data_IF_660431266157
#
_entry.id   IF_660431266157
#
_cell.length_a   1.000
_cell.length_b   1.000
_cell.length_c   1.000
_cell.angle_alpha   90.00
_cell.angle_beta   90.00
_cell.angle_gamma   90.00
#
_symmetry.space_group_name_H-M   'P 1'
#
loop_
_entity.id
_entity.type
_entity.pdbx_description
1 polymer ?
#
# COMPACT_ATOMS: atom_id res chain seq x y z
N UNK A 1 -14.96 9.78 -12.82
CA UNK A 1 -15.68 8.71 -12.25
C UNK A 1 -15.03 8.26 -10.77
N UNK A 2 -13.42 7.90 -10.92
CA UNK A 2 -12.58 7.37 -9.56
C UNK A 2 -12.81 8.32 -8.33
N UNK A 3 -12.34 9.19 -8.76
CA UNK A 3 -12.34 10.42 -7.75
C UNK A 3 -13.45 10.05 -6.56
N UNK A 4 -15.19 10.88 -7.30
CA UNK A 4 -16.16 10.57 -7.03
C UNK A 4 -16.70 9.21 -6.26
N UNK A 5 -16.36 7.79 -6.50
CA UNK A 5 -16.23 6.82 -5.45
C UNK A 5 -15.57 7.09 -4.22
N UNK A 6 -14.56 7.59 -3.99
CA UNK A 6 -13.80 7.63 -2.97
C UNK A 6 -14.00 8.80 -2.14
N UNK A 7 -14.27 9.81 -2.45
CA UNK A 7 -15.15 10.98 -1.68
C UNK A 7 -16.39 10.45 -1.64
N UNK A 8 -17.01 9.54 -2.13
CA UNK A 8 -18.32 8.75 -1.48
C UNK A 8 -17.63 8.10 -0.08
N UNK A 9 -17.07 7.26 0.06
CA UNK A 9 -16.29 6.57 0.48
C UNK A 9 -15.92 7.38 2.08
N UNK A 10 -15.65 8.54 1.51
CA UNK A 10 -15.24 9.81 2.93
C UNK A 10 -16.38 10.70 3.47
N UNK A 11 -17.50 10.53 2.64
CA UNK A 11 -19.21 10.89 2.88
C UNK A 11 -19.83 10.36 3.67
N UNK A 12 -19.88 8.31 3.54
CA UNK A 12 -20.57 8.33 4.40
C UNK A 12 -19.98 6.59 4.80
N UNK A 13 -18.86 6.35 4.58
CA UNK A 13 -18.40 5.53 4.72
C UNK A 13 -18.49 3.82 3.52
N UNK A 14 -17.34 3.14 3.85
CA UNK A 14 -17.44 2.37 2.71
C UNK A 14 -18.94 1.49 2.91
N UNK A 15 -19.70 1.12 4.19
CA UNK A 15 -20.55 0.36 4.50
C UNK A 15 -22.12 1.41 3.83
N UNK A 16 -21.68 2.49 3.49
CA UNK A 16 -22.78 3.50 2.91
C UNK A 16 -22.93 3.39 1.23
N UNK A 17 -21.80 3.07 1.09
CA UNK A 17 -21.24 3.17 -0.06
C UNK A 17 -22.39 2.17 -1.19
N UNK A 18 -23.02 2.35 -2.29
CA UNK A 18 -23.43 1.31 -3.36
C UNK A 18 -23.40 1.29 -4.39
N UNK A 19 -23.49 0.58 -6.08
CA UNK A 19 -23.25 0.69 -6.93
C UNK A 19 -23.57 1.82 -7.40
N UNK A 20 -25.15 1.96 -7.11
CA UNK A 20 -26.08 3.05 -7.28
C UNK A 20 -25.91 4.50 -6.82
N UNK A 21 -25.04 4.54 -5.76
CA UNK A 21 -24.79 5.69 -5.28
C UNK A 21 -23.61 6.05 -6.30
N UNK A 22 -22.93 5.23 -6.26
CA UNK A 22 -21.78 5.62 -7.47
C UNK A 22 -21.94 6.08 -8.89
N UNK A 23 -23.05 5.13 -9.45
CA UNK A 23 -23.42 5.56 -10.62
C UNK A 23 -23.99 6.81 -11.03
N UNK A 24 -25.04 7.36 -9.73
CA UNK A 24 -25.49 8.72 -9.41
C UNK A 24 -24.38 10.05 -9.38
N UNK A 25 -23.19 9.67 -8.37
CA UNK A 25 -21.95 10.87 -8.28
C UNK A 25 -21.70 10.56 -9.49
N UNK A 26 -21.12 9.64 -10.04
CA UNK A 26 -19.81 9.77 -11.42
C UNK A 26 -21.13 9.77 -12.87
N UNK A 27 -22.11 10.16 -12.96
CA UNK A 27 -23.03 9.75 -14.33
C UNK A 27 -22.81 8.82 -15.09
N UNK A 28 -22.16 7.29 -14.57
CA UNK A 28 -21.63 6.21 -15.40
C UNK A 28 -22.82 5.54 -15.09
N UNK A 29 -23.44 4.33 -16.29
CA UNK A 29 -24.39 3.79 -15.78
C UNK A 29 -24.41 2.47 -15.13
N UNK A 30 -25.51 2.28 -14.87
CA UNK A 30 -25.32 0.77 -14.22
C UNK A 30 -24.70 -0.26 -14.61
N UNK A 31 -25.37 -0.22 -15.91
CA UNK A 31 -24.53 -1.90 -16.78
C UNK A 31 -22.97 -1.37 -16.99
N UNK A 32 -23.03 -0.47 -17.38
CA UNK A 32 -21.05 -0.44 -17.52
C UNK A 32 -20.31 -0.66 -16.13
N UNK A 33 -20.74 -0.46 -15.25
CA UNK A 33 -20.84 -0.45 -13.84
C UNK A 33 -20.34 -1.78 -13.31
N UNK A 34 -21.46 -2.29 -13.47
CA UNK A 34 -21.68 -4.31 -13.32
C UNK A 34 -20.63 -5.20 -14.15
N UNK A 35 -20.56 -4.58 -15.58
CA UNK A 35 -19.64 -5.26 -16.92
C UNK A 35 -18.18 -5.50 -16.20
N UNK A 36 -17.73 -4.60 -15.62
CA UNK A 36 -16.50 -4.30 -15.27
C UNK A 36 -15.87 -3.94 -13.74
N UNK A 37 -17.22 -3.83 -12.77
CA UNK A 37 -16.91 -4.39 -11.30
C UNK A 37 -17.50 -5.36 -10.99
N UNK A 38 -17.14 -6.07 -10.20
CA UNK A 38 -18.62 -7.24 -9.84
C UNK A 38 -19.17 -6.84 -8.64
N UNK A 39 -18.62 -5.95 -8.06
CA UNK A 39 -19.10 -5.43 -6.46
C UNK A 39 -18.50 -3.82 -6.45
N UNK A 40 -18.88 -3.64 -5.43
CA UNK A 40 -18.36 -2.43 -4.79
C UNK A 40 -17.48 -2.03 -4.39
N UNK A 41 -16.61 -2.94 -3.58
CA UNK A 41 -15.03 -2.94 -3.35
C UNK A 41 -14.36 -2.82 -4.41
N UNK A 42 -14.67 -3.80 -5.53
CA UNK A 42 -13.41 -3.67 -6.85
C UNK A 42 -13.64 -2.16 -7.45
N UNK A 43 -14.38 -1.44 -7.50
CA UNK A 43 -15.15 -0.19 -7.45
C UNK A 43 -13.95 0.73 -7.13
N UNK A 44 -14.33 0.70 -5.73
CA UNK A 44 -13.21 1.40 -4.82
C UNK A 44 -12.06 1.29 -4.64
N UNK A 45 -11.80 -0.03 -4.61
CA UNK A 45 -10.24 -0.65 -4.25
C UNK A 45 -9.46 -0.32 -6.08
N UNK A 46 -10.43 -0.31 -7.15
CA UNK A 46 -9.62 0.22 -8.26
C UNK A 46 -9.64 1.91 -8.16
N UNK A 47 -10.70 2.56 -7.93
CA UNK A 47 -10.35 3.93 -7.90
C UNK A 47 -9.25 4.30 -6.38
N UNK A 48 -9.28 3.86 -5.56
CA UNK A 48 -8.14 4.18 -4.65
C UNK A 48 -6.64 3.54 -5.06
N UNK A 49 -6.56 2.57 -5.65
CA UNK A 49 -5.39 2.41 -7.04
C UNK A 49 -5.30 3.12 -7.76
N UNK A 50 -6.12 3.81 -8.64
CA UNK A 50 -5.77 5.09 -9.01
C UNK A 50 -5.16 6.05 -8.75
N UNK A 51 -5.65 6.39 -7.31
CA UNK A 51 -4.63 7.39 -6.58
C UNK A 51 -3.13 8.01 -6.55
N UNK A 52 -2.81 6.65 -7.43
CA UNK A 52 -1.37 6.42 -7.06
C UNK A 52 -0.47 7.68 -8.40
N UNK A 53 0.19 8.48 -8.11
CA UNK A 53 1.06 9.28 -8.80
C UNK A 53 2.50 8.43 -9.15
N UNK A 54 3.06 9.14 -10.53
CA UNK A 54 4.25 8.01 -10.90
C UNK A 54 5.27 7.93 -9.87
N UNK A 55 5.27 8.37 -8.54
CA UNK A 55 6.10 8.34 -7.02
C UNK A 55 6.30 6.65 -6.75
N UNK A 56 5.59 6.00 -7.61
CA UNK A 56 5.41 4.38 -7.05
C UNK A 56 6.95 3.90 -7.45
N UNK A 57 7.68 4.52 -8.91
CA UNK A 57 8.81 3.99 -9.49
C UNK A 57 9.96 3.81 -8.58
N UNK A 58 10.40 2.60 -8.50
CA UNK A 58 11.90 2.42 -7.44
C UNK A 58 12.75 3.57 -8.31
N UNK A 59 13.69 4.00 -7.82
CA UNK A 59 14.53 4.62 -8.93
C UNK A 59 15.78 3.73 -9.54
N UNK A 60 16.15 3.92 -10.60
CA UNK A 60 16.88 2.79 -11.22
C UNK A 60 18.22 2.71 -11.20
N UNK A 61 19.34 4.05 -10.73
CA UNK A 61 20.62 4.39 -10.38
C UNK A 61 20.99 4.23 -9.12
N UNK A 62 20.40 2.96 -8.26
CA UNK A 62 21.15 3.11 -6.89
C UNK A 62 20.74 1.53 -6.37
N UNK A 63 21.62 1.24 -5.52
CA UNK A 63 21.70 0.30 -4.83
C UNK A 63 20.57 -0.75 -4.42
N UNK A 64 20.04 -2.09 -4.82
CA UNK A 64 18.68 -2.37 -4.08
C UNK A 64 18.24 -1.74 -2.96
N UNK A 65 18.98 -1.78 -2.02
CA UNK A 65 18.78 -1.55 -0.35
C UNK A 65 18.25 -0.11 -0.52
N UNK A 66 19.12 0.94 -1.35
CA UNK A 66 18.77 2.29 -0.95
C UNK A 66 17.28 2.61 -1.92
N UNK A 67 16.92 2.08 -2.84
CA UNK A 67 15.97 2.04 -3.71
C UNK A 67 14.62 2.03 -2.76
N UNK A 68 15.05 0.63 -1.75
CA UNK A 68 13.86 0.04 -0.99
C UNK A 68 13.48 1.45 0.42
N UNK A 69 14.47 1.75 0.53
CA UNK A 69 14.84 3.03 1.69
C UNK A 69 14.09 4.38 1.19
N UNK A 70 14.17 4.75 -0.14
CA UNK A 70 13.62 6.29 -0.70
C UNK A 70 11.78 5.41 -1.12
N UNK A 71 11.92 4.49 -1.50
CA UNK A 71 10.24 4.07 -1.49
C UNK A 71 9.49 4.04 -0.33
N UNK A 72 10.20 3.49 0.80
CA UNK A 72 9.89 4.13 1.95
C UNK A 72 9.27 5.09 2.47
N UNK A 73 9.99 6.01 2.07
CA UNK A 73 9.75 7.69 2.41
C UNK A 73 8.77 8.03 1.39
N UNK A 74 8.57 7.58 0.01
CA UNK A 74 7.70 7.67 -0.79
C UNK A 74 6.34 7.15 -0.18
N UNK A 75 6.29 6.20 0.27
CA UNK A 75 4.95 5.78 0.95
C UNK A 75 4.84 6.21 2.08
N UNK A 76 5.74 7.18 3.24
CA UNK A 76 5.52 7.17 4.34
C UNK A 76 4.50 9.14 3.98
N UNK A 77 5.50 9.66 3.16
CA UNK A 77 4.53 11.01 2.84
C UNK A 77 3.48 10.44 2.31
N UNK A 78 3.18 9.54 1.27
CA UNK A 78 1.56 9.50 0.52
C UNK A 78 0.60 9.22 1.87
N UNK A 79 0.91 8.20 2.89
CA UNK A 79 0.37 7.73 3.90
C UNK A 79 0.10 8.92 5.19
N UNK A 80 0.64 10.71 4.99
CA UNK A 80 0.11 11.50 5.99
C UNK A 80 -0.75 12.35 5.26
N UNK A 81 -1.34 11.87 3.74
CA UNK A 81 -2.35 12.61 3.22
C UNK A 81 -3.44 12.02 2.86
N UNK A 82 -4.75 12.25 1.96
CA UNK A 82 -5.60 11.59 1.67
C UNK A 82 -5.38 9.76 1.38
N UNK A 83 -4.76 9.67 0.77
CA UNK A 83 -4.04 7.86 0.16
C UNK A 83 -4.32 7.35 1.79
N UNK A 84 -3.34 7.48 3.03
CA UNK A 84 -3.27 6.97 4.02
C UNK A 84 -4.45 7.36 4.84
N UNK A 85 -5.25 8.78 4.94
CA UNK A 85 -6.65 8.18 5.55
C UNK A 85 -7.52 7.40 4.89
N UNK A 86 -7.60 7.25 3.41
CA UNK A 86 -8.46 6.17 3.17
C UNK A 86 -8.34 4.70 3.11
N UNK A 87 -6.81 4.60 2.88
CA UNK A 87 -6.32 3.34 3.04
C UNK A 87 -6.61 2.65 4.60
N UNK A 88 -6.74 3.59 5.82
CA UNK A 88 -6.75 3.57 7.35
C UNK A 88 -8.78 2.92 7.56
N UNK A 89 -9.00 4.04 6.28
CA UNK A 89 -10.59 3.45 6.47
C UNK A 89 -11.36 2.08 5.92
N UNK A 90 -10.26 2.06 5.03
CA UNK A 90 -10.81 0.63 4.10
C UNK A 90 -10.00 -0.24 5.13
N UNK A 91 -9.14 -0.27 5.32
CA UNK A 91 -8.61 -1.51 6.24
C UNK A 91 -9.29 -1.59 7.36
N UNK A 92 -9.54 -0.44 8.29
CA UNK A 92 -10.89 -0.72 9.28
C UNK A 92 -12.46 -1.73 8.83
N UNK A 93 -12.70 -1.24 7.37
CA UNK A 93 -13.65 -2.00 7.20
C UNK A 93 -13.86 -3.36 6.33
N UNK A 94 -12.67 -3.81 5.76
CA UNK A 94 -12.08 -5.17 6.20
C UNK A 94 -11.95 -5.99 6.93
N UNK A 95 -12.31 -5.76 8.22
CA UNK A 95 -12.21 -6.60 9.16
C UNK A 95 -13.66 -7.44 8.98
N UNK A 96 -14.69 -6.71 8.57
CA UNK A 96 -15.65 -6.99 8.71
C UNK A 96 -16.33 -7.43 7.17
N UNK A 97 -15.97 -7.02 5.96
CA UNK A 97 -16.15 -7.10 4.68
C UNK A 97 -15.20 -8.56 4.08
N UNK A 98 -15.39 -9.39 3.81
CA UNK A 98 -14.37 -10.47 2.96
C UNK A 98 -14.57 -9.90 1.78
N UNK A 99 -15.53 -9.14 0.82
CA UNK A 99 -14.55 -8.92 -0.33
C UNK A 99 -13.97 -7.52 -0.70
N UNK A 100 -13.87 -6.71 0.53
CA UNK A 100 -13.15 -5.52 0.34
C UNK A 100 -12.05 -6.50 1.07
N UNK A 101 -11.84 -6.94 2.19
CA UNK A 101 -10.53 -7.69 2.15
C UNK A 101 -9.72 -8.33 1.57
N UNK A 102 -10.53 -8.83 0.58
CA UNK A 102 -10.24 -9.86 -0.81
C UNK A 102 -9.39 -8.75 -1.74
N UNK A 103 -10.18 -7.62 -1.95
CA UNK A 103 -9.54 -6.80 -2.93
C UNK A 103 -8.60 -5.82 -2.36
N UNK A 104 -8.33 -5.16 -1.10
CA UNK A 104 -7.16 -4.89 -0.59
C UNK A 104 -5.94 -5.68 -1.08
N UNK A 105 -6.09 -6.79 -0.24
CA UNK A 105 -5.14 -8.07 -0.48
C UNK A 105 -4.90 -7.96 -2.12
N UNK A 106 -5.64 -8.23 -3.13
CA UNK A 106 -5.38 -8.83 -4.13
C UNK A 106 -5.01 -6.94 -5.02
N UNK A 107 -5.44 -6.22 -4.81
CA UNK A 107 -4.97 -4.97 -6.33
C UNK A 107 -3.93 -4.20 -5.18
N UNK A 108 -4.00 -4.29 -3.60
CA UNK A 108 -3.17 -3.16 -2.88
C UNK A 108 -1.62 -4.06 -2.02
N UNK A 109 -1.64 -5.00 -1.38
CA UNK A 109 -1.02 -5.50 -0.78
C UNK A 109 -0.54 -6.75 -1.66
N UNK A 110 -0.69 -7.74 -2.70
CA UNK A 110 0.29 -8.20 -2.98
C UNK A 110 0.93 -7.93 -4.27
N UNK A 111 0.91 -6.70 -5.06
CA UNK A 111 1.36 -6.41 -5.96
C UNK A 111 2.41 -5.29 -5.24
N UNK A 112 2.43 -5.12 -4.38
CA UNK A 112 3.49 -4.02 -3.45
C UNK A 112 4.54 -5.39 -3.02
N UNK A 113 4.22 -6.14 -2.73
CA UNK A 113 5.30 -7.18 -1.89
C UNK A 113 5.89 -7.63 -2.76
N UNK A 114 5.43 -8.06 -4.01
CA UNK A 114 6.01 -8.60 -4.99
C UNK A 114 7.31 -7.79 -6.01
N UNK A 115 6.67 -6.69 -5.79
CA UNK A 115 8.34 -5.70 -5.68
C UNK A 115 8.81 -5.01 -4.90
N UNK A 116 8.90 -5.12 -3.97
CA UNK A 116 9.99 -5.49 -2.54
C UNK A 116 10.42 -6.87 -2.46
N UNK A 117 9.77 -8.11 -2.92
CA UNK A 117 10.77 -9.18 -2.95
C UNK A 117 11.47 -9.18 -4.12
N UNK A 118 11.51 -8.48 -5.21
CA UNK A 118 12.13 -8.70 -6.05
C UNK A 118 13.37 -7.81 -6.26
N UNK A 119 12.69 -6.48 -5.36
CA UNK A 119 13.89 -5.40 -5.36
C UNK A 119 15.15 -6.50 -3.72
N UNK A 120 14.87 -7.00 -2.90
CA UNK A 120 15.31 -8.16 -2.00
C UNK A 120 16.44 -9.48 -2.84
N UNK A 121 15.76 -9.63 -3.79
CA UNK A 121 16.54 -10.76 -4.48
C UNK A 121 17.16 -10.33 -5.05
N UNK A 122 17.28 -9.02 -5.74
CA UNK A 122 18.33 -8.31 -6.23
C UNK A 122 19.00 -7.80 -5.39
N UNK A 123 19.49 -7.63 -4.21
CA UNK A 123 20.20 -7.25 -3.31
C UNK A 123 20.71 -8.38 -2.71
N UNK A 124 20.40 -9.13 -2.46
CA UNK A 124 21.00 -10.73 -1.95
C UNK A 124 22.03 -11.34 -3.25
N UNK A 125 21.47 -11.25 -4.49
CA UNK A 125 22.31 -11.59 -5.73
C UNK A 125 23.44 -10.55 -5.66
N UNK A 126 23.24 -8.98 -5.33
CA UNK A 126 24.53 -8.20 -5.25
C UNK A 126 25.27 -8.41 -4.05
N UNK A 127 24.64 -8.49 -2.86
CA UNK A 127 25.67 -9.03 -1.73
C UNK A 127 25.27 -8.11 -0.66
N UNK A 128 24.23 -7.16 -0.68
CA UNK A 128 23.98 -6.14 -0.21
C UNK A 128 23.54 -6.88 0.98
N UNK A 129 22.35 -7.96 0.82
CA UNK A 129 21.90 -8.61 1.87
C UNK A 129 22.50 -10.42 2.28
N UNK A 130 21.98 -10.80 3.25
CA UNK A 130 22.70 -12.28 3.19
C UNK A 130 21.66 -13.20 2.75
N UNK A 131 22.43 -14.22 1.89
CA UNK A 131 21.12 -15.20 1.40
C UNK A 131 20.49 -16.08 2.05
N UNK A 132 20.40 -16.03 3.31
CA UNK A 132 20.00 -16.65 4.37
C UNK A 132 18.28 -16.24 4.87
N UNK A 133 18.26 -14.87 4.36
CA UNK A 133 16.79 -14.09 5.01
C UNK A 133 15.54 -14.50 4.49
N UNK A 134 14.56 -14.75 5.14
CA UNK A 134 13.19 -14.77 4.97
C UNK A 134 13.14 -13.64 4.10
N UNK A 135 12.34 -13.63 2.89
CA UNK A 135 12.16 -12.50 2.14
C UNK A 135 10.81 -11.87 2.65
N UNK A 136 9.96 -12.93 3.30
CA UNK A 136 8.69 -12.42 3.30
C UNK A 136 8.37 -11.74 5.03
N UNK A 137 9.44 -12.45 6.03
CA UNK A 137 9.62 -11.80 6.68
C UNK A 137 10.08 -10.31 6.91
N UNK A 138 11.24 -10.49 5.80
CA UNK A 138 11.68 -9.05 5.63
C UNK A 138 10.96 -8.02 5.21
N UNK A 139 10.30 -8.03 4.67
CA UNK A 139 9.02 -7.61 3.70
C UNK A 139 8.32 -6.66 5.05
N UNK A 140 7.72 -7.60 5.78
CA UNK A 140 7.06 -7.35 6.92
C UNK A 140 7.82 -6.39 8.22
N UNK A 141 9.25 -6.38 8.22
CA UNK A 141 10.20 -5.95 9.02
C UNK A 141 10.03 -4.62 8.32
N UNK A 142 10.32 -4.13 7.31
CA UNK A 142 10.14 -2.91 6.59
C UNK A 142 8.34 -2.32 6.63
N UNK A 143 7.82 -2.74 6.57
CA UNK A 143 6.57 -1.71 6.32
C UNK A 143 5.57 -1.95 7.37
N UNK A 144 5.43 -3.39 7.87
CA UNK A 144 4.41 -3.43 9.55
C UNK A 144 4.41 -2.20 10.22
N UNK A 145 5.83 -1.74 10.53
CA UNK A 145 5.83 -0.47 11.52
C UNK A 145 4.96 0.45 10.83
N UNK A 146 5.23 0.97 9.36
CA UNK A 146 4.50 2.33 8.82
C UNK A 146 2.73 1.72 9.10
N UNK A 147 2.51 0.64 8.53
CA UNK A 147 1.16 -0.05 8.68
C UNK A 147 0.21 0.28 10.18
N UNK A 148 0.87 -0.31 11.05
CA UNK A 148 1.00 0.07 12.64
C UNK A 148 0.72 0.71 12.88
N UNK A 149 1.97 2.39 12.96
CA UNK A 149 1.38 3.50 12.84
C UNK A 149 0.07 4.54 12.39
N UNK A 150 -0.22 4.13 10.93
CA UNK A 150 -0.98 4.70 10.10
C UNK A 150 -2.49 3.84 11.05
N UNK A 151 -2.56 2.57 11.41
CA UNK A 151 -3.98 2.33 11.96
C UNK A 151 -3.99 2.64 13.27
N UNK A 152 -2.52 3.02 14.01
CA UNK A 152 -3.25 3.05 15.67
C UNK A 152 -3.02 4.41 15.62
N UNK A 153 -2.38 5.36 14.84
CA UNK A 153 -2.22 6.68 15.27
C UNK A 153 -1.37 7.18 16.33
N UNK A 154 -0.55 5.68 16.94
CA UNK A 154 0.20 6.01 18.16
C UNK A 154 1.33 7.50 17.76
N UNK A 155 1.58 7.55 16.67
CA UNK A 155 2.85 8.47 16.27
C UNK A 155 2.74 9.02 14.75
N UNK A 156 3.25 10.05 14.74
CA UNK A 156 3.53 10.14 13.00
C UNK A 156 4.45 9.14 12.44
N UNK A 157 4.48 9.49 11.08
CA UNK A 157 4.75 8.36 10.29
C UNK A 157 6.12 9.91 9.55
N UNK A 158 6.81 9.74 10.29
CA UNK A 158 8.02 10.92 9.89
C UNK A 158 8.48 10.42 9.27
N UNK A 159 10.01 11.23 8.46
CA UNK A 159 11.29 10.40 7.59
C UNK A 159 11.97 9.96 8.20
N UNK A 160 12.44 10.68 9.89
CA UNK A 160 12.89 10.11 10.53
C UNK A 160 12.75 8.85 11.61
N UNK A 161 11.59 8.55 11.44
CA UNK A 161 11.14 7.41 12.44
C UNK A 161 10.84 6.33 10.89
N UNK A 162 11.02 6.84 9.77
CA UNK A 162 11.26 5.82 8.83
C UNK A 162 12.27 5.38 8.10
N UNK A 163 13.79 6.17 8.01
CA UNK A 163 14.65 5.92 8.12
C UNK A 163 15.15 5.28 9.17
N UNK A 164 14.77 4.93 10.51
CA UNK A 164 14.86 4.73 12.04
C UNK A 164 14.55 2.97 11.74
N UNK A 165 13.10 2.98 11.67
CA UNK A 165 12.96 1.16 10.72
C UNK A 165 14.09 0.54 10.00
N UNK A 166 13.95 1.79 9.09
CA UNK A 166 15.34 0.62 7.73
C UNK A 166 16.27 0.11 8.24
N UNK A 167 16.99 1.23 8.85
CA UNK A 167 18.12 1.32 9.97
C UNK A 167 17.89 -0.28 10.68
N UNK A 168 16.90 -0.26 11.66
CA UNK A 168 16.94 -1.25 12.39
C UNK A 168 16.56 -2.68 11.50
N UNK A 169 15.68 -2.88 11.04
CA UNK A 169 15.70 -3.90 9.99
C UNK A 169 16.87 -4.11 9.04
N UNK A 170 17.70 -3.33 8.63
CA UNK A 170 18.94 -3.78 7.58
C UNK A 170 19.69 -4.65 8.87
N UNK A 171 20.21 -4.02 10.05
CA UNK A 171 20.77 -4.76 11.07
C UNK A 171 20.85 -6.27 11.01
N UNK A 172 19.22 -6.06 11.45
CA UNK A 172 18.90 -8.26 10.95
C UNK A 172 19.41 -8.86 9.94
N UNK A 173 19.47 -7.99 9.05
CA UNK A 173 20.23 -8.85 7.03
C UNK A 173 21.18 -8.05 6.74
N UNK A 174 21.79 -8.16 7.40
CA UNK A 174 23.30 -7.17 6.94
C UNK A 174 23.72 -8.41 6.62
N UNK A 175 24.89 -8.94 5.33
CA UNK A 175 25.95 -9.67 5.45
C UNK A 175 27.25 -9.70 6.23
N UNK A 176 27.07 -10.53 6.66
CA UNK A 176 28.26 -11.26 7.79
C UNK A 176 29.55 -10.63 7.04
N UNK A 177 30.22 -9.61 7.24
CA UNK A 177 31.56 -9.55 6.77
C UNK A 177 32.32 -10.70 7.18
N UNK A 178 33.21 -11.42 6.04
CA UNK A 178 34.56 -12.34 5.71
C UNK A 178 35.02 -11.42 6.33
#
# INVERSE_FOLDING_TARGET
MLDAALDLVLEVGFRGVTIEGIAAKTGVGKTTLYRRWPNKAAVVMEAFCGLRGPASRFPENALAMERLRLQMQVTAKAFRGKLGALLKALMAEAQFDPELAKAIREKWTLPRRKLVHEILQEAIRNGEVRADIDIDAAIDAFYAPIYYRLQTGIAPISETYVNSVFQQAMEGQRSRKS
#
